data_IF_407520713911
#
_entry.id   IF_407520713911
#
_cell.length_a   1.000
_cell.length_b   1.000
_cell.length_c   1.000
_cell.angle_alpha   90.00
_cell.angle_beta   90.00
_cell.angle_gamma   90.00
#
_symmetry.space_group_name_H-M   'P 1'
#
loop_
_entity.id
_entity.type
_entity.pdbx_description
1 polymer ?
#
# COMPACT_ATOMS: atom_id res chain seq x y z
N UNK A 1 0.95 40.59 20.89
CA UNK A 1 2.17 38.94 21.35
C UNK A 1 2.47 37.92 20.47
N UNK A 2 2.92 37.71 19.69
CA UNK A 2 3.47 36.32 19.18
C UNK A 2 3.69 35.47 19.87
N UNK A 3 2.70 33.92 19.60
CA UNK A 3 3.13 32.91 20.46
C UNK A 3 3.53 32.10 19.30
N UNK A 4 5.35 32.03 19.65
CA UNK A 4 6.15 31.36 18.80
C UNK A 4 5.68 29.65 19.14
N UNK A 5 5.37 29.51 18.27
CA UNK A 5 4.83 27.88 17.93
C UNK A 5 6.14 26.99 17.40
N UNK A 6 6.72 26.59 18.82
CA UNK A 6 7.87 26.01 18.77
C UNK A 6 8.15 24.67 17.75
N UNK A 7 8.78 24.42 16.86
CA UNK A 7 9.17 23.49 16.06
C UNK A 7 9.49 21.50 16.64
N UNK A 8 10.21 21.77 18.11
CA UNK A 8 10.31 20.56 18.32
C UNK A 8 8.70 19.20 18.56
N UNK A 9 8.00 20.08 18.24
CA UNK A 9 6.68 18.68 18.38
C UNK A 9 6.15 17.91 16.95
N UNK A 10 6.93 18.45 15.59
CA UNK A 10 7.00 18.01 14.41
C UNK A 10 7.88 17.15 14.02
N UNK A 11 9.26 17.57 14.65
CA UNK A 11 10.21 16.77 14.28
C UNK A 11 9.79 15.14 15.74
N UNK A 12 9.57 15.41 16.80
CA UNK A 12 8.90 14.06 17.46
C UNK A 12 8.26 13.22 16.31
N UNK A 13 6.84 13.54 16.02
CA UNK A 13 6.06 12.98 15.23
C UNK A 13 6.56 11.80 13.93
N UNK A 14 7.53 12.68 13.10
CA UNK A 14 8.17 12.61 11.89
C UNK A 14 9.31 11.18 12.54
N UNK A 15 10.17 11.50 13.44
CA UNK A 15 11.46 10.37 14.38
C UNK A 15 10.59 9.57 14.99
N UNK A 16 9.08 9.42 15.59
CA UNK A 16 9.19 8.43 15.74
C UNK A 16 8.16 7.51 14.78
N UNK A 17 7.75 8.21 13.74
CA UNK A 17 7.22 7.31 12.36
C UNK A 17 8.20 6.63 11.48
N UNK A 18 9.51 7.35 11.36
CA UNK A 18 10.80 6.68 10.63
C UNK A 18 11.12 5.77 11.74
N UNK A 19 11.70 5.96 13.16
CA UNK A 19 11.99 4.87 13.88
C UNK A 19 10.61 3.86 13.84
N UNK A 20 9.78 4.20 13.86
CA UNK A 20 8.62 2.43 13.78
C UNK A 20 8.79 1.69 12.49
N UNK A 21 8.83 2.60 11.01
CA UNK A 21 9.04 2.29 10.00
C UNK A 21 10.62 0.95 10.12
N UNK A 22 11.15 1.99 10.83
CA UNK A 22 12.72 0.94 11.05
C UNK A 22 12.78 0.10 11.87
N UNK A 23 11.55 -0.47 12.78
CA UNK A 23 11.71 -1.88 13.67
C UNK A 23 10.96 -2.81 13.56
N UNK A 24 10.30 -2.77 11.95
CA UNK A 24 9.83 -4.32 11.77
C UNK A 24 10.52 -5.11 10.88
N UNK A 25 11.46 -5.03 10.53
CA UNK A 25 12.50 -5.94 9.67
C UNK A 25 12.76 -7.00 10.19
N UNK A 26 12.47 -7.51 11.25
CA UNK A 26 12.53 -8.74 11.66
C UNK A 26 11.91 -9.95 10.64
N UNK A 27 12.32 -10.13 9.92
CA UNK A 27 12.45 -11.56 8.74
C UNK A 27 12.10 -12.39 9.85
N UNK A 28 10.71 -13.14 9.66
CA UNK A 28 10.69 -14.53 9.63
C UNK A 28 10.46 -15.20 8.37
N UNK A 29 11.38 -16.02 8.11
CA UNK A 29 11.40 -17.15 7.13
C UNK A 29 9.88 -18.12 7.27
N UNK A 30 9.42 -17.21 5.80
CA UNK A 30 7.86 -17.48 5.27
C UNK A 30 8.22 -19.27 4.50
N UNK A 31 7.83 -19.72 5.34
CA UNK A 31 7.80 -21.02 4.34
C UNK A 31 7.26 -20.84 2.98
N UNK A 32 7.70 -20.71 2.05
CA UNK A 32 7.19 -20.27 0.53
C UNK A 32 6.66 -21.88 0.71
N UNK A 33 5.28 -22.06 0.25
CA UNK A 33 4.17 -23.47 0.22
C UNK A 33 4.27 -23.37 -1.24
N UNK A 34 4.56 -23.91 -2.57
CA UNK A 34 3.95 -23.74 -3.61
C UNK A 34 2.96 -23.29 -3.86
N UNK A 35 2.21 -22.00 -4.52
CA UNK A 35 0.81 -21.38 -4.87
C UNK A 35 0.52 -22.06 -5.97
N UNK A 36 -0.97 -22.09 -6.38
CA UNK A 36 -1.06 -22.71 -7.50
C UNK A 36 -1.26 -21.69 -8.48
N UNK A 37 -1.28 -20.70 -8.03
CA UNK A 37 -1.24 -19.06 -8.64
C UNK A 37 0.14 -18.75 -9.21
N UNK A 38 1.25 -19.51 -8.45
CA UNK A 38 2.71 -19.28 -8.92
C UNK A 38 3.00 -20.63 -9.54
N UNK A 39 2.39 -21.08 -10.23
CA UNK A 39 3.33 -22.46 -10.84
C UNK A 39 3.50 -22.14 -12.27
N UNK A 40 5.09 -22.21 -12.22
CA UNK A 40 5.77 -21.61 -13.73
C UNK A 40 4.98 -23.21 -14.32
N UNK A 41 4.84 -22.92 -15.81
CA UNK A 41 4.94 -23.53 -17.04
C UNK A 41 6.12 -23.67 -17.77
N UNK A 42 6.69 -24.31 -16.93
CA UNK A 42 7.99 -24.93 -17.53
C UNK A 42 7.78 -25.10 -18.97
N UNK A 43 8.78 -24.30 -20.17
CA UNK A 43 8.78 -24.86 -21.41
C UNK A 43 7.22 -25.16 -22.40
N UNK A 44 6.84 -24.03 -22.23
CA UNK A 44 6.29 -23.72 -23.66
C UNK A 44 7.07 -23.64 -24.66
N UNK A 45 6.59 -24.51 -25.66
CA UNK A 45 7.73 -24.66 -27.07
C UNK A 45 7.10 -23.15 -28.02
N UNK A 46 8.14 -22.78 -28.83
CA UNK A 46 7.97 -21.90 -29.31
C UNK A 46 6.74 -21.86 -30.30
N UNK A 47 6.60 -23.04 -30.73
CA UNK A 47 5.51 -23.58 -31.69
C UNK A 47 4.52 -23.81 -30.99
N UNK A 48 4.09 -24.03 -30.11
CA UNK A 48 2.58 -23.39 -28.98
C UNK A 48 2.33 -22.12 -29.10
N UNK A 49 3.34 -21.13 -28.95
CA UNK A 49 3.86 -20.06 -28.35
C UNK A 49 2.84 -19.15 -29.97
N UNK A 50 3.21 -19.96 -31.30
CA UNK A 50 3.02 -19.18 -32.29
C UNK A 50 1.72 -19.77 -32.44
N UNK A 51 1.34 -21.09 -32.32
CA UNK A 51 0.12 -21.77 -33.23
C UNK A 51 -0.68 -21.63 -32.37
N UNK A 52 -0.56 -21.45 -30.89
CA UNK A 52 -2.28 -21.44 -29.91
C UNK A 52 -2.87 -20.15 -29.35
N UNK A 53 -3.82 -19.59 -29.35
CA UNK A 53 -4.49 -18.46 -28.84
C UNK A 53 -3.82 -18.22 -27.32
N UNK A 54 -3.53 -17.18 -27.01
CA UNK A 54 -3.34 -17.07 -25.63
C UNK A 54 -3.74 -17.85 -24.75
N UNK A 55 -5.19 -17.39 -24.30
CA UNK A 55 -5.72 -18.28 -23.65
C UNK A 55 -5.50 -19.87 -23.52
N UNK A 56 -5.36 -20.20 -24.11
CA UNK A 56 -4.89 -22.05 -24.10
C UNK A 56 -3.64 -22.42 -23.36
N UNK A 57 -2.74 -20.91 -23.45
CA UNK A 57 -0.92 -21.29 -23.46
C UNK A 57 -0.99 -21.15 -21.29
N UNK A 58 -2.65 -20.82 -21.02
CA UNK A 58 -2.80 -20.41 -19.46
C UNK A 58 -3.01 -21.54 -18.82
N UNK A 59 -1.82 -22.33 -17.93
CA UNK A 59 -2.52 -23.10 -17.31
C UNK A 59 -3.98 -23.36 -15.96
N UNK A 60 -5.30 -24.00 -17.24
CA UNK A 60 -6.79 -23.73 -16.56
C UNK A 60 -6.68 -23.92 -15.17
N UNK A 61 -6.11 -24.73 -13.98
CA UNK A 61 -5.89 -24.27 -12.56
C UNK A 61 -5.25 -23.02 -12.22
N UNK A 62 -4.65 -22.53 -12.58
CA UNK A 62 -3.57 -21.18 -12.04
C UNK A 62 -5.32 -20.19 -13.14
N UNK A 63 -6.03 -20.31 -13.73
CA UNK A 63 -7.34 -19.35 -14.47
C UNK A 63 -8.19 -19.89 -13.86
N UNK A 64 -8.40 -21.14 -12.81
CA UNK A 64 -9.51 -21.36 -12.24
C UNK A 64 -9.49 -20.74 -10.62
N UNK A 65 -8.41 -20.22 -10.45
CA UNK A 65 -7.37 -19.93 -8.76
C UNK A 65 -7.34 -18.98 -9.08
N UNK A 66 -7.77 -18.01 -10.10
CA UNK A 66 -7.30 -16.44 -10.33
C UNK A 66 -9.00 -16.03 -10.33
N UNK A 67 -9.72 -16.75 -11.32
CA UNK A 67 -11.24 -16.52 -11.17
C UNK A 67 -11.87 -16.77 -9.85
N UNK A 68 -11.41 -17.51 -8.80
CA UNK A 68 -12.03 -17.96 -7.50
C UNK A 68 -11.09 -16.46 -6.60
N UNK A 69 -9.84 -16.00 -7.01
CA UNK A 69 -9.33 -14.91 -5.76
C UNK A 69 -10.03 -13.89 -6.05
N UNK A 70 -10.61 -13.22 -7.85
CA UNK A 70 -11.41 -12.85 -8.08
C UNK A 70 -12.76 -12.67 -7.32
N UNK A 71 -13.27 -13.59 -7.42
CA UNK A 71 -15.08 -13.81 -6.58
C UNK A 71 -14.96 -13.59 -4.98
N UNK A 72 -14.09 -14.24 -4.57
CA UNK A 72 -13.86 -14.49 -3.43
C UNK A 72 -13.05 -13.06 -2.78
N UNK A 73 -12.21 -12.26 -3.53
CA UNK A 73 -11.86 -10.72 -3.14
C UNK A 73 -13.00 -9.58 -3.33
N UNK A 74 -13.86 -9.37 -4.13
CA UNK A 74 -14.91 -8.73 -4.96
C UNK A 74 -16.17 -8.75 -3.91
N UNK A 75 -16.48 -10.02 -2.90
CA UNK A 75 -17.59 -9.65 -1.71
C UNK A 75 -16.91 -9.24 -0.62
N UNK A 76 -15.42 -9.37 -0.53
CA UNK A 76 -14.81 -8.45 0.70
C UNK A 76 -14.67 -6.53 0.37
N UNK A 77 -14.46 -6.23 -0.95
CA UNK A 77 -14.67 -4.96 -1.03
C UNK A 77 -15.66 -4.44 -1.29
N UNK A 78 -16.60 -4.94 -1.70
CA UNK A 78 -18.19 -4.32 -1.72
C UNK A 78 -18.63 -4.51 -0.68
N UNK A 79 -18.36 -5.10 0.80
CA UNK A 79 -19.41 -5.31 1.69
C UNK A 79 -18.58 -4.77 2.66
N UNK A 80 -17.21 -4.01 2.70
CA UNK A 80 -16.37 -3.52 3.85
C UNK A 80 -17.32 -1.79 3.20
N UNK A 81 -17.25 -1.38 2.40
CA UNK A 81 -17.71 0.15 2.09
C UNK A 81 -19.16 0.04 2.95
N UNK A 82 -20.25 -1.17 2.96
CA UNK A 82 -21.64 -1.32 2.81
C UNK A 82 -21.31 -1.11 4.00
N UNK A 83 -20.51 -2.30 5.27
CA UNK A 83 -20.73 -1.65 6.82
C UNK A 83 -20.01 -0.25 6.80
N UNK A 84 -19.17 -0.19 6.30
CA UNK A 84 -18.72 1.60 6.89
C UNK A 84 -19.88 2.64 6.87
N UNK A 85 -20.90 2.77 5.50
CA UNK A 85 -21.90 3.18 5.22
C UNK A 85 -23.28 2.85 6.21
N UNK A 86 -23.38 1.74 6.21
CA UNK A 86 -24.69 1.19 7.57
C UNK A 86 -24.05 1.90 8.80
N UNK A 87 -22.85 1.75 9.39
CA UNK A 87 -22.13 2.17 10.38
C UNK A 87 -22.47 3.41 11.05
N UNK A 88 -22.32 4.46 9.82
CA UNK A 88 -22.18 5.99 9.46
C UNK A 88 -23.84 6.54 9.16
N UNK A 89 -24.47 5.81 8.81
CA UNK A 89 -25.86 6.28 8.94
C UNK A 89 -26.08 5.98 10.04
N UNK A 90 -26.29 4.90 10.64
CA UNK A 90 -26.40 4.30 12.15
C UNK A 90 -26.08 5.68 13.10
N UNK A 91 -25.33 5.94 12.83
CA UNK A 91 -24.47 6.33 14.08
C UNK A 91 -25.30 8.02 14.08
N UNK A 92 -25.21 8.90 12.20
CA UNK A 92 -26.22 9.89 11.96
C UNK A 92 -27.49 9.68 12.34
N UNK A 93 -28.59 8.85 12.61
CA UNK A 93 -29.65 8.61 12.21
C UNK A 93 -30.02 8.72 13.41
N UNK A 94 -29.04 7.67 14.35
CA UNK A 94 -29.59 7.97 15.82
C UNK A 94 -29.22 8.68 16.95
N UNK A 95 -28.27 9.91 16.09
CA UNK A 95 -28.47 10.83 17.01
C UNK A 95 -26.54 10.92 17.75
N UNK A 96 -26.42 9.29 17.67
CA UNK A 96 -24.75 9.51 18.24
C UNK A 96 -23.76 10.22 17.47
N UNK A 97 -23.49 10.81 16.60
CA UNK A 97 -22.78 11.60 16.08
C UNK A 97 -23.14 13.28 17.24
N UNK A 98 -23.98 13.38 17.34
CA UNK A 98 -24.37 14.85 18.35
C UNK A 98 -24.08 14.52 19.82
N UNK A 99 -24.34 13.40 20.58
CA UNK A 99 -24.18 12.90 21.40
C UNK A 99 -22.73 12.77 21.89
N UNK A 100 -22.16 12.12 21.37
CA UNK A 100 -20.25 12.41 20.88
C UNK A 100 -19.60 13.24 20.84
N UNK A 101 -19.99 14.64 20.02
CA UNK A 101 -19.09 15.69 20.31
C UNK A 101 -19.91 16.63 21.14
N UNK A 102 -21.21 16.82 21.77
CA UNK A 102 -21.69 16.99 23.09
C UNK A 102 -20.46 16.42 24.30
N UNK A 103 -20.64 15.61 24.04
CA UNK A 103 -19.46 14.91 25.17
C UNK A 103 -18.37 15.27 25.44
N UNK A 104 -18.15 15.29 24.16
CA UNK A 104 -16.45 15.48 23.81
C UNK A 104 -16.11 17.40 24.46
N UNK A 105 -17.04 18.01 24.10
CA UNK A 105 -17.00 19.05 24.03
C UNK A 105 -17.18 19.67 25.99
N UNK A 106 -17.80 18.66 26.50
CA UNK A 106 -17.94 18.77 28.15
C UNK A 106 -16.89 18.45 28.91
N UNK A 107 -16.06 17.35 28.22
CA UNK A 107 -14.68 16.83 28.91
C UNK A 107 -13.49 17.66 28.29
N UNK A 108 -13.58 18.18 27.12
CA UNK A 108 -12.32 18.79 26.59
C UNK A 108 -12.29 20.62 26.34
N UNK A 109 -11.66 21.36 27.11
CA UNK A 109 -11.67 22.82 27.05
C UNK A 109 -11.30 23.32 25.45
N UNK A 110 -10.38 22.60 24.64
CA UNK A 110 -9.54 23.14 23.88
C UNK A 110 -10.75 22.46 22.65
N UNK A 111 -11.38 23.40 21.23
CA UNK A 111 -12.03 23.24 20.93
C UNK A 111 -11.30 22.18 19.33
N UNK A 112 -10.15 22.75 19.34
CA UNK A 112 -9.90 22.18 18.18
C UNK A 112 -9.29 20.20 18.81
N UNK A 113 -8.93 20.10 20.06
CA UNK A 113 -9.12 18.58 20.68
C UNK A 113 -10.50 18.16 20.65
N UNK A 114 -11.21 18.89 20.53
CA UNK A 114 -12.84 18.21 20.23
C UNK A 114 -12.81 17.75 18.99
N UNK A 115 -12.65 18.62 17.83
CA UNK A 115 -12.54 18.41 16.37
C UNK A 115 -11.26 17.33 16.11
N UNK A 116 -10.73 16.86 16.78
CA UNK A 116 -9.72 15.62 16.76
C UNK A 116 -10.37 14.95 17.16
N UNK A 117 -10.30 14.86 18.43
CA UNK A 117 -11.32 13.39 18.71
C UNK A 117 -12.59 13.10 18.40
N UNK A 118 -13.25 14.28 18.12
CA UNK A 118 -14.37 13.86 17.05
C UNK A 118 -14.04 13.25 16.03
N UNK A 119 -12.95 13.60 14.98
CA UNK A 119 -12.71 12.84 13.76
C UNK A 119 -11.56 11.48 13.87
N UNK A 120 -10.93 11.52 15.42
CA UNK A 120 -10.33 10.09 15.49
C UNK A 120 -11.72 9.06 15.70
N UNK A 121 -12.55 9.60 16.68
CA UNK A 121 -13.63 8.40 17.31
C UNK A 121 -14.34 7.75 15.88
N UNK A 122 -14.68 9.04 14.74
CA UNK A 122 -15.59 8.70 13.17
C UNK A 122 -14.36 7.65 12.74
N UNK A 123 -13.01 8.16 12.84
CA UNK A 123 -12.28 6.97 11.99
C UNK A 123 -12.31 5.23 12.56
N UNK A 124 -11.84 5.89 14.27
CA UNK A 124 -12.29 4.28 14.55
C UNK A 124 -13.14 3.33 14.28
N UNK A 125 -14.36 4.23 14.39
CA UNK A 125 -15.82 3.45 13.80
C UNK A 125 -16.06 2.81 12.64
N UNK A 126 -15.60 3.89 11.90
CA UNK A 126 -15.18 3.43 10.40
C UNK A 126 -14.56 1.97 10.06
N UNK A 127 -13.46 1.95 10.86
CA UNK A 127 -12.30 1.06 10.91
C UNK A 127 -12.83 -0.27 12.01
N UNK A 128 -13.87 -0.30 12.76
CA UNK A 128 -14.19 -1.39 13.91
C UNK A 128 -15.06 -2.03 12.85
N UNK A 129 -16.45 -1.10 11.73
CA UNK A 129 -17.38 -1.40 11.36
C UNK A 129 -16.27 -2.50 9.83
N UNK A 130 -15.17 -1.92 9.26
CA UNK A 130 -14.44 -2.68 8.01
C UNK A 130 -13.82 -3.46 8.41
N UNK A 131 -13.49 -4.42 10.23
CA UNK A 131 -12.76 -5.20 10.49
C UNK A 131 -13.20 -6.76 10.51
N UNK A 132 -14.46 -6.86 10.31
CA UNK A 132 -14.96 -8.06 9.66
C UNK A 132 -14.71 -8.29 8.44
N UNK A 133 -14.67 -7.50 7.14
CA UNK A 133 -14.60 -7.35 5.62
C UNK A 133 -13.06 -7.69 5.58
N UNK A 134 -12.21 -6.58 6.34
CA UNK A 134 -10.53 -7.00 6.55
C UNK A 134 -10.21 -8.05 6.83
N UNK A 135 -10.72 -8.99 7.74
CA UNK A 135 -10.29 -10.12 8.02
C UNK A 135 -10.58 -11.23 7.29
N UNK A 136 -12.06 -11.17 6.98
CA UNK A 136 -12.34 -12.00 5.46
C UNK A 136 -11.42 -11.63 4.25
N UNK A 137 -11.28 -10.62 3.78
CA UNK A 137 -9.98 -10.29 2.87
C UNK A 137 -8.63 -11.25 3.20
N UNK A 138 -7.92 -10.74 4.50
CA UNK A 138 -6.98 -11.85 5.06
C UNK A 138 -7.17 -13.31 4.93
N UNK A 139 -8.37 -13.64 5.56
CA UNK A 139 -8.25 -14.90 5.50
C UNK A 139 -8.55 -15.32 3.74
N UNK A 140 -9.34 -14.49 2.82
CA UNK A 140 -9.00 -14.97 1.59
C UNK A 140 -7.51 -15.06 1.24
N UNK A 141 -6.76 -14.49 1.19
CA UNK A 141 -4.83 -14.42 1.10
C UNK A 141 -4.16 -15.58 1.74
N UNK A 142 -4.81 -15.34 2.90
CA UNK A 142 -4.14 -16.42 3.61
C UNK A 142 -4.46 -17.99 3.00
N UNK A 143 -5.71 -18.65 2.36
CA UNK A 143 -6.27 -19.71 2.11
C UNK A 143 -5.59 -19.84 0.85
N UNK A 144 -5.72 -19.13 0.16
CA UNK A 144 -4.78 -18.68 -0.95
C UNK A 144 -3.28 -18.73 -1.03
N UNK A 145 -3.03 -18.89 -0.06
CA UNK A 145 -1.36 -18.58 0.17
C UNK A 145 -0.93 -17.75 -0.66
N UNK A 146 -1.40 -16.68 -0.56
CA UNK A 146 -0.77 -15.11 -1.09
C UNK A 146 0.07 -14.64 0.02
N UNK A 147 -0.11 -14.79 1.56
CA UNK A 147 0.29 -13.64 2.15
C UNK A 147 0.67 -14.65 3.39
N UNK A 148 2.10 -14.81 3.71
CA UNK A 148 2.87 -15.57 4.73
C UNK A 148 2.56 -15.32 6.01
N UNK A 149 1.80 -14.15 6.47
CA UNK A 149 1.83 -13.89 7.37
C UNK A 149 0.77 -13.73 8.48
N UNK A 150 1.09 -14.13 9.54
CA UNK A 150 -0.23 -15.50 10.87
C UNK A 150 -1.43 -14.14 11.25
N UNK A 151 -1.81 -14.70 11.66
CA UNK A 151 -3.47 -14.21 12.20
C UNK A 151 -2.97 -12.84 13.68
N UNK A 152 -1.91 -13.29 14.07
CA UNK A 152 -1.68 -12.14 15.37
C UNK A 152 -0.85 -10.94 15.14
N UNK A 153 0.07 -11.40 13.54
CA UNK A 153 0.56 -10.45 12.78
C UNK A 153 -0.19 -9.51 12.04
N UNK A 154 -0.92 -10.02 11.73
CA UNK A 154 -2.13 -9.34 10.84
C UNK A 154 -2.93 -8.68 12.31
N UNK A 155 -3.11 -9.10 12.84
CA UNK A 155 -3.89 -7.53 13.89
C UNK A 155 -2.98 -6.79 14.56
N UNK A 156 -2.01 -7.06 14.76
CA UNK A 156 -1.29 -5.60 15.39
C UNK A 156 -0.99 -5.36 14.16
N UNK A 157 -0.50 -5.16 12.98
CA UNK A 157 -0.48 -4.47 11.46
C UNK A 157 -2.01 -3.74 12.10
N UNK A 158 -2.86 -4.55 11.20
CA UNK A 158 -4.48 -3.78 11.86
C UNK A 158 -4.50 -2.53 12.62
N UNK A 159 -4.42 -2.98 14.36
CA UNK A 159 -4.38 -1.94 15.50
C UNK A 159 -3.70 -0.74 14.97
N UNK A 160 -2.40 -1.05 14.51
CA UNK A 160 -1.44 -0.36 14.13
C UNK A 160 -2.05 1.04 13.19
N UNK A 161 -2.53 0.38 12.02
CA UNK A 161 -3.01 0.85 10.78
C UNK A 161 -4.31 1.72 11.64
N UNK A 162 -4.83 1.24 12.16
CA UNK A 162 -6.53 1.92 12.42
C UNK A 162 -5.83 2.99 13.78
N UNK A 163 -5.02 2.54 14.68
CA UNK A 163 -4.20 4.35 15.49
C UNK A 163 -4.04 5.15 14.28
N UNK A 164 -3.10 4.80 13.41
CA UNK A 164 -2.81 5.49 11.89
C UNK A 164 -3.85 6.38 11.57
N UNK A 165 -4.45 5.73 11.42
CA UNK A 165 -6.01 6.08 10.69
C UNK A 165 -6.74 7.03 11.56
N UNK A 166 -6.71 6.96 12.79
CA UNK A 166 -7.59 7.99 13.59
C UNK A 166 -6.55 9.03 14.11
N UNK A 167 -5.39 9.18 13.93
CA UNK A 167 -4.23 10.44 13.87
C UNK A 167 -4.79 10.74 13.15
N UNK A 168 -4.43 10.60 11.67
CA UNK A 168 -4.80 11.27 10.24
C UNK A 168 -6.13 11.97 10.37
N UNK A 169 -7.07 11.32 10.65
CA UNK A 169 -8.26 11.98 10.34
C UNK A 169 -8.97 12.94 11.26
N UNK A 170 -8.40 12.70 12.58
CA UNK A 170 -8.27 13.72 14.04
C UNK A 170 -8.09 14.88 12.98
N UNK A 171 -6.49 15.03 12.72
CA UNK A 171 -5.73 16.11 12.54
C UNK A 171 -6.93 17.16 11.00
N UNK A 172 -6.82 15.88 10.23
CA UNK A 172 -7.84 16.35 8.98
C UNK A 172 -9.09 17.35 9.28
N UNK A 173 -9.65 16.55 10.51
CA UNK A 173 -10.92 16.71 11.14
C UNK A 173 -11.10 18.31 11.78
N UNK A 174 -9.72 18.64 12.94
CA UNK A 174 -9.23 19.64 13.54
C UNK A 174 -8.91 20.80 12.53
N UNK A 175 -7.74 20.40 11.27
CA UNK A 175 -7.49 21.32 10.81
C UNK A 175 -8.70 21.98 9.91
N UNK A 176 -9.35 21.03 9.23
CA UNK A 176 -10.38 21.68 8.09
C UNK A 176 -11.57 22.50 9.19
N UNK A 177 -11.74 21.94 9.69
CA UNK A 177 -13.05 22.52 10.74
C UNK A 177 -12.25 23.98 11.47
N UNK A 178 -10.94 24.21 11.39
CA UNK A 178 -10.34 25.22 12.23
C UNK A 178 -10.59 26.01 10.80
N UNK A 179 -10.04 25.88 9.70
CA UNK A 179 -10.15 26.47 8.61
C UNK A 179 -11.70 26.88 7.99
N UNK A 180 -12.67 26.31 8.36
CA UNK A 180 -13.66 26.47 7.94
C UNK A 180 -14.06 27.79 9.10
N UNK A 181 -13.96 27.83 10.23
CA UNK A 181 -14.20 28.87 11.24
C UNK A 181 -13.22 30.24 10.83
N UNK A 182 -12.53 30.03 9.85
CA UNK A 182 -11.19 31.42 9.51
C UNK A 182 -11.88 31.75 8.44
N UNK A 183 -12.00 31.27 7.07
CA UNK A 183 -12.20 31.60 5.93
C UNK A 183 -13.05 30.53 5.28
N UNK A 184 -13.98 31.50 4.11
CA UNK A 184 -15.11 31.20 3.55
C UNK A 184 -14.31 29.76 2.32
N UNK A 185 -13.09 30.53 2.01
CA UNK A 185 -12.20 29.42 0.89
C UNK A 185 -11.44 28.62 1.64
N UNK A 186 -12.31 27.72 2.58
CA UNK A 186 -11.32 26.45 2.93
C UNK A 186 -11.30 25.33 2.20
N UNK A 187 -11.81 24.98 1.27
CA UNK A 187 -12.62 24.33 0.14
C UNK A 187 -11.24 24.39 -0.51
N UNK A 188 -11.00 25.59 -1.18
CA UNK A 188 -9.70 25.59 -2.38
C UNK A 188 -8.37 25.28 -1.48
N UNK A 189 -8.40 26.00 -0.33
CA UNK A 189 -7.10 25.50 0.46
C UNK A 189 -6.59 23.88 1.13
N UNK A 190 -7.83 22.89 0.82
CA UNK A 190 -8.22 21.86 1.22
C UNK A 190 -7.76 20.51 0.17
N UNK A 191 -8.34 21.06 -1.04
CA UNK A 191 -7.99 20.86 -2.19
C UNK A 191 -6.57 20.79 -1.99
N UNK A 192 -6.01 21.69 -2.56
CA UNK A 192 -4.74 22.27 -2.72
C UNK A 192 -3.59 21.36 -2.02
N UNK A 193 -3.78 21.59 -0.56
CA UNK A 193 -3.10 20.77 0.77
C UNK A 193 -3.58 19.22 0.18
N UNK A 194 -4.78 18.70 -0.10
CA UNK A 194 -4.67 16.94 -0.46
C UNK A 194 -3.81 16.74 -2.10
N UNK A 195 -4.03 17.58 -2.81
CA UNK A 195 -3.36 17.60 -3.65
C UNK A 195 -1.70 17.56 -3.62
N UNK A 196 -1.60 18.31 -3.11
CA UNK A 196 0.11 18.25 -2.79
C UNK A 196 0.49 17.67 -2.09
N UNK A 197 -0.27 17.08 -0.38
CA UNK A 197 -0.16 15.93 0.39
C UNK A 197 0.27 14.10 -1.12
N UNK A 198 -0.94 14.43 -1.96
CA UNK A 198 -0.64 13.21 -3.18
C UNK A 198 0.34 13.29 -3.79
N UNK A 199 1.08 14.32 -4.33
CA UNK A 199 2.17 14.63 -5.00
C UNK A 199 3.36 14.13 -4.37
N UNK A 200 3.41 14.69 -3.20
CA UNK A 200 4.49 14.51 -2.28
C UNK A 200 4.60 13.04 -2.03
N UNK A 201 3.35 12.66 -1.81
CA UNK A 201 3.27 11.01 -1.42
C UNK A 201 3.78 9.89 -2.34
N UNK A 202 3.12 10.30 -3.72
CA UNK A 202 3.97 10.25 -4.62
C UNK A 202 4.98 9.87 -4.98
N UNK A 203 5.60 10.96 -4.97
CA UNK A 203 7.63 11.08 -4.94
C UNK A 203 8.20 10.44 -3.57
N UNK A 204 7.42 10.45 -2.46
CA UNK A 204 8.21 9.93 -1.38
C UNK A 204 7.99 8.35 -0.76
N UNK A 205 6.85 8.12 -1.66
CA UNK A 205 6.24 6.71 -1.03
C UNK A 205 6.81 5.40 -1.85
N UNK A 206 7.91 5.99 -2.88
CA UNK A 206 9.01 4.82 -3.34
C UNK A 206 10.18 4.62 -2.14
N UNK A 207 10.41 6.12 -1.85
CA UNK A 207 11.85 6.37 -0.21
C UNK A 207 10.78 5.60 0.87
N UNK A 208 9.63 5.85 1.34
CA UNK A 208 9.31 5.12 2.45
C UNK A 208 9.30 3.61 2.50
N UNK A 209 8.80 3.37 1.07
CA UNK A 209 8.43 1.72 0.85
C UNK A 209 9.29 0.59 0.37
N UNK A 210 10.42 1.66 -0.05
CA UNK A 210 11.96 0.60 -0.95
C UNK A 210 12.38 -0.18 0.44
N UNK A 211 13.05 0.96 1.75
CA UNK A 211 14.05 0.15 2.67
C UNK A 211 13.14 -0.64 3.43
N UNK A 212 11.72 -0.80 3.33
CA UNK A 212 11.65 -1.90 4.35
C UNK A 212 11.63 -3.00 3.92
N UNK A 213 12.11 -3.78 2.44
CA UNK A 213 12.93 -4.96 2.24
C UNK A 213 14.36 -4.78 2.72
N UNK A 214 15.04 -5.13 2.67
CA UNK A 214 16.96 -5.23 2.86
C UNK A 214 16.75 -5.21 1.09
N UNK A 215 17.34 -4.35 0.13
CA UNK A 215 17.48 -4.05 -1.14
C UNK A 215 19.18 -4.43 -1.60
N UNK A 216 19.10 -5.06 -1.85
CA UNK A 216 20.76 -5.82 -2.15
C UNK A 216 20.49 -5.30 -3.72
N UNK A 217 21.93 -4.68 -4.09
CA UNK A 217 22.71 -4.54 -5.39
C UNK A 217 22.13 -6.14 -5.97
N UNK A 218 21.78 -5.88 -7.57
CA UNK A 218 21.83 -7.20 -8.17
C UNK A 218 22.98 -7.09 -9.04
N UNK A 219 23.89 -8.18 -9.23
CA UNK A 219 24.95 -8.57 -9.66
C UNK A 219 24.99 -9.28 -10.61
N UNK A 220 25.37 -10.05 -11.57
CA UNK A 220 25.83 -10.64 -12.80
C UNK A 220 24.85 -10.63 -13.92
N UNK A 221 24.57 -11.67 -14.49
CA UNK A 221 24.34 -11.70 -15.83
C UNK A 221 22.71 -11.20 -15.89
N UNK A 222 21.88 -11.20 -15.20
CA UNK A 222 20.52 -10.68 -15.43
C UNK A 222 20.51 -8.87 -15.43
N UNK A 223 21.98 -8.45 -14.68
CA UNK A 223 21.71 -7.26 -14.83
C UNK A 223 22.90 -6.71 -15.97
N UNK A 224 23.92 -7.54 -16.52
CA UNK A 224 24.36 -7.37 -17.79
C UNK A 224 23.29 -7.22 -18.63
N UNK A 225 22.18 -7.95 -18.73
CA UNK A 225 21.22 -8.37 -20.14
C UNK A 225 20.18 -7.40 -19.86
N UNK A 226 20.27 -6.61 -18.41
CA UNK A 226 18.95 -5.18 -18.46
C UNK A 226 19.47 -4.40 -18.93
N UNK A 227 21.04 -3.94 -18.15
CA UNK A 227 21.94 -2.50 -19.29
C UNK A 227 21.81 -2.93 -20.39
N UNK A 228 22.00 -4.22 -21.43
CA UNK A 228 21.89 -3.84 -23.06
C UNK A 228 20.82 -3.87 -23.44
N UNK A 229 19.61 -3.86 -22.72
CA UNK A 229 18.33 -3.72 -22.92
C UNK A 229 18.35 -2.25 -23.05
N UNK A 230 18.64 -1.89 -21.69
CA UNK A 230 18.62 -0.26 -21.97
C UNK A 230 18.97 0.62 -22.56
N UNK A 231 20.65 0.30 -22.67
CA UNK A 231 20.77 0.57 -23.68
C UNK A 231 20.34 0.80 -25.70
N UNK A 232 20.10 -0.16 -25.49
CA UNK A 232 19.69 -0.69 -27.31
C UNK A 232 18.21 0.43 -27.57
N UNK A 233 17.68 0.66 -26.46
CA UNK A 233 16.15 1.30 -25.84
C UNK A 233 16.92 2.77 -26.13
N UNK A 234 18.10 3.24 -25.78
CA UNK A 234 18.37 4.66 -26.26
C UNK A 234 18.21 5.05 -24.55
N UNK A 235 18.18 4.15 -23.02
CA UNK A 235 17.25 4.55 -22.33
C UNK A 235 19.01 5.03 -21.10
N UNK A 236 18.85 5.58 -20.41
CA UNK A 236 19.80 5.83 -19.26
C UNK A 236 20.10 4.83 -18.45
N UNK A 237 21.26 4.27 -18.16
CA UNK A 237 21.72 3.22 -17.26
C UNK A 237 20.99 3.32 -16.12
N UNK A 238 20.45 2.48 -15.53
CA UNK A 238 19.76 2.37 -14.23
C UNK A 238 19.83 1.57 -13.19
N UNK A 239 19.97 1.89 -12.05
CA UNK A 239 20.41 0.83 -10.97
C UNK A 239 19.63 -0.34 -10.58
N UNK A 240 19.93 -1.31 -10.49
CA UNK A 240 19.26 -2.25 -10.47
C UNK A 240 19.28 -3.42 -9.35
N UNK A 241 18.00 -2.75 -8.04
CA UNK A 241 17.83 -3.41 -6.98
C UNK A 241 17.15 -4.77 -6.62
N UNK A 242 17.66 -5.86 -5.89
CA UNK A 242 16.85 -6.89 -5.29
C UNK A 242 16.44 -6.75 -4.67
N UNK A 243 14.54 -6.78 -4.07
CA UNK A 243 14.05 -6.34 -3.01
C UNK A 243 13.79 -8.16 -2.57
N UNK A 244 14.84 -7.96 -0.68
CA UNK A 244 14.43 -9.05 -0.55
C UNK A 244 12.92 -9.23 0.44
N UNK A 245 11.94 -8.42 0.11
CA UNK A 245 10.43 -8.59 0.44
C UNK A 245 10.43 -10.00 0.26
N UNK A 246 9.44 -10.22 1.67
CA UNK A 246 8.63 -11.50 1.54
C UNK A 246 7.42 -11.39 1.10
N UNK A 247 7.80 -11.02 0.03
CA UNK A 247 6.29 -11.55 -0.70
C UNK A 247 6.40 -12.95 -1.86
N UNK A 248 5.50 -13.44 -2.46
CA UNK A 248 5.28 -14.82 -3.01
C UNK A 248 5.43 -14.34 -4.30
N UNK A 249 4.60 -12.84 -4.43
CA UNK A 249 4.43 -12.45 -5.75
C UNK A 249 5.40 -11.95 -6.22
N UNK A 250 5.77 -12.35 -7.26
CA UNK A 250 7.29 -11.72 -8.14
C UNK A 250 6.48 -9.86 -8.55
N UNK A 251 7.14 -9.03 -8.49
CA UNK A 251 7.13 -7.95 -8.97
C UNK A 251 8.21 -7.37 -9.58
N UNK A 252 8.36 -6.55 -10.83
CA UNK A 252 9.57 -5.96 -11.34
C UNK A 252 8.92 -4.03 -11.34
N UNK A 253 9.56 -3.15 -10.66
CA UNK A 253 8.47 -1.84 -10.08
C UNK A 253 10.04 -0.42 -11.00
N UNK A 254 9.68 -0.01 -12.02
CA UNK A 254 10.49 0.46 -12.42
C UNK A 254 10.72 1.90 -11.23
N UNK A 255 11.06 2.75 -10.38
CA UNK A 255 10.42 3.78 -9.43
C UNK A 255 11.28 5.06 -10.42
N UNK A 256 10.33 6.04 -10.85
CA UNK A 256 10.14 7.33 -11.57
C UNK A 256 10.50 8.03 -10.13
N UNK A 257 11.78 8.30 -9.95
CA UNK A 257 12.44 9.08 -9.08
C UNK A 257 13.86 9.64 -9.55
N UNK A 258 13.30 11.16 -9.22
CA UNK A 258 14.48 11.90 -10.01
C UNK A 258 15.09 12.36 -8.53
N UNK A 259 16.88 12.34 -8.49
CA UNK A 259 17.58 12.48 -9.79
C UNK A 259 17.62 10.92 -10.20
N UNK A 260 17.87 9.72 -9.60
CA UNK A 260 18.16 8.74 -10.30
C UNK A 260 16.99 7.47 -10.22
N UNK A 261 16.53 7.47 -11.81
CA UNK A 261 15.70 6.29 -11.54
C UNK A 261 16.59 4.89 -11.26
N UNK A 262 15.86 3.42 -10.55
CA UNK A 262 15.70 2.77 -10.04
C UNK A 262 14.67 1.07 -10.61
N UNK A 263 15.79 -0.01 -11.21
CA UNK A 263 14.81 -0.90 -11.53
C UNK A 263 14.70 -1.32 -10.07
N UNK A 264 13.46 -2.14 -9.39
CA UNK A 264 13.25 -2.82 -8.26
C UNK A 264 12.63 -4.40 -8.75
N UNK A 265 13.79 -5.29 -8.44
CA UNK A 265 13.24 -6.78 -9.11
C UNK A 265 13.23 -7.27 -7.37
N UNK A 266 11.36 -7.86 -6.95
CA UNK A 266 11.83 -8.80 -6.47
C UNK A 266 12.59 -10.20 -6.29
N UNK A 267 13.14 -10.61 -4.98
CA UNK A 267 13.56 -11.92 -4.82
C UNK A 267 12.61 -12.95 -5.55
N UNK A 268 11.49 -12.79 -5.78
CA UNK A 268 10.33 -13.95 -6.08
C UNK A 268 10.35 -13.86 -7.55
N UNK A 269 10.56 -12.87 -8.20
CA UNK A 269 10.84 -12.73 -9.63
C UNK A 269 12.17 -13.55 -9.92
N UNK A 270 13.24 -12.89 -9.61
CA UNK A 270 14.35 -13.50 -9.92
C UNK A 270 14.78 -14.97 -9.53
N UNK A 271 14.33 -15.74 -8.53
CA UNK A 271 14.17 -16.89 -8.24
C UNK A 271 13.85 -17.72 -9.20
N UNK A 272 12.38 -17.36 -9.67
CA UNK A 272 11.17 -17.53 -10.60
C UNK A 272 11.19 -17.54 -12.06
N UNK A 273 11.86 -16.13 -12.32
CA UNK A 273 12.04 -16.40 -13.97
C UNK A 273 13.10 -16.45 -14.80
N UNK A 274 13.74 -16.85 -15.92
CA UNK A 274 14.29 -16.99 -16.55
C UNK A 274 15.18 -15.51 -17.15
N UNK A 275 16.07 -15.03 -17.13
CA UNK A 275 16.18 -13.70 -17.74
C UNK A 275 16.62 -13.09 -18.56
N UNK A 276 15.39 -13.93 -19.78
CA UNK A 276 15.05 -13.12 -21.26
C UNK A 276 13.16 -12.55 -20.28
N UNK A 277 12.81 -13.40 -19.62
CA UNK A 277 11.42 -12.96 -18.77
C UNK A 277 11.65 -11.63 -18.06
N UNK A 278 12.85 -11.98 -17.34
CA UNK A 278 13.16 -10.50 -16.57
C UNK A 278 13.60 -9.59 -17.41
N UNK A 279 13.93 -9.62 -18.28
CA UNK A 279 14.32 -8.25 -19.34
C UNK A 279 12.71 -7.96 -20.22
N UNK A 280 11.80 -8.45 -20.66
CA UNK A 280 10.46 -8.47 -21.31
C UNK A 280 9.91 -7.82 -19.77
N UNK A 281 10.00 -8.12 -18.64
CA UNK A 281 9.03 -7.99 -17.83
C UNK A 281 9.38 -6.27 -16.95
N UNK A 282 10.70 -6.01 -17.74
CA UNK A 282 11.97 -4.73 -17.41
C UNK A 282 11.21 -3.43 -18.61
N UNK A 283 11.29 -4.41 -19.74
CA UNK A 283 10.94 -2.97 -20.87
C UNK A 283 9.57 -3.15 -20.78
N UNK A 284 8.54 -3.94 -20.32
CA UNK A 284 7.62 -3.33 -20.27
C UNK A 284 7.25 -2.23 -19.16
N UNK A 285 7.45 -2.35 -18.01
CA UNK A 285 7.74 -1.17 -17.01
C UNK A 285 8.79 0.03 -17.59
N UNK A 286 9.62 -0.28 -18.21
CA UNK A 286 10.52 0.91 -19.01
C UNK A 286 9.27 1.44 -19.89
N UNK A 287 8.53 1.07 -20.85
CA UNK A 287 7.84 2.16 -21.79
C UNK A 287 6.40 2.42 -21.13
N UNK A 288 6.28 2.01 -19.94
CA UNK A 288 4.96 2.56 -19.24
C UNK A 288 5.39 4.22 -18.17
N UNK A 289 6.39 4.40 -18.41
CA UNK A 289 7.77 5.56 -17.88
C UNK A 289 7.88 6.85 -19.19
N UNK A 290 8.13 6.08 -20.42
CA UNK A 290 9.01 6.58 -21.28
C UNK A 290 7.86 7.88 -22.11
#
# INVERSE_FOLDING_TARGET
>A
MHSRLTLPAFYGVAVASLLFLAGFGSAFAAIQRPNVLDRHVTAISDQALMQRPAIALVDPERQAAAVRKVHWTAIGWIVAPIFEAIALLYLWSSGGAASLRDWLARRLRSQWSVRFCYGAALALLARLAAFLPAFYLYRVDRTLQLTPMLTRTWGLFWIFHTLLAMIVAGIIAAVVLWLVDRTHQWYAYTVLAILAVSVAWGFASPYVQAPIGRTGQLHGRVVDSIESLLARAGIAPMAVFESTRDSPVGEVTVLPAWPERRIIVTHAVVAAHTPAEIDYRVAYEVAGIA
#
